data_IF_756673287863
#
_entry.id   IF_756673287863
#
_cell.length_a   1.000
_cell.length_b   1.000
_cell.length_c   1.000
_cell.angle_alpha   90.00
_cell.angle_beta   90.00
_cell.angle_gamma   90.00
#
_symmetry.space_group_name_H-M   'P 1'
#
loop_
_entity.id
_entity.type
_entity.pdbx_description
1 polymer ?
#
# COMPACT_ATOMS: atom_id res chain seq x y z
N UNK A 1 -26.22 18.59 -12.11
CA UNK A 1 -26.19 18.58 -10.43
C UNK A 1 -24.69 18.66 -10.21
N UNK A 2 -24.07 17.45 -11.11
CA UNK A 2 -22.51 17.73 -11.41
C UNK A 2 -21.75 18.36 -11.78
N UNK A 3 -22.20 19.52 -11.93
CA UNK A 3 -21.35 21.04 -12.68
C UNK A 3 -21.46 21.84 -11.83
N UNK A 4 -22.49 21.59 -10.84
CA UNK A 4 -22.80 22.76 -9.29
C UNK A 4 -21.78 21.87 -8.65
N UNK A 5 -21.54 20.59 -8.17
CA UNK A 5 -20.70 20.51 -7.01
C UNK A 5 -19.45 20.73 -7.96
N UNK A 6 -18.89 20.57 -8.79
CA UNK A 6 -17.62 21.06 -9.58
C UNK A 6 -17.44 22.23 -9.16
N UNK A 7 -18.53 23.21 -9.33
CA UNK A 7 -18.26 24.82 -9.33
C UNK A 7 -18.14 25.24 -7.31
N UNK A 8 -19.09 24.45 -6.64
CA UNK A 8 -18.77 24.39 -5.22
C UNK A 8 -17.42 24.42 -4.86
N UNK A 9 -16.62 23.07 -5.69
CA UNK A 9 -15.46 22.50 -5.24
C UNK A 9 -14.31 23.39 -5.47
N UNK A 10 -14.54 23.87 -6.96
CA UNK A 10 -13.93 24.80 -7.34
C UNK A 10 -13.70 26.27 -6.28
N UNK A 11 -14.30 26.60 -6.42
CA UNK A 11 -14.63 27.99 -5.23
C UNK A 11 -14.16 27.54 -3.72
N UNK A 12 -14.65 26.57 -3.11
CA UNK A 12 -13.75 25.91 -2.19
C UNK A 12 -12.18 25.74 -1.90
N UNK A 13 -11.34 25.45 -2.90
CA UNK A 13 -10.22 25.83 -3.12
C UNK A 13 -9.85 27.08 -3.41
N UNK A 14 -10.89 27.34 -4.38
CA UNK A 14 -10.17 29.16 -4.13
C UNK A 14 -10.17 29.70 -3.06
N UNK A 15 -11.18 29.31 -2.58
CA UNK A 15 -11.35 30.44 -0.62
C UNK A 15 -10.51 29.64 0.08
N UNK A 16 -9.78 27.99 0.28
CA UNK A 16 -8.80 28.05 0.96
C UNK A 16 -7.16 28.26 0.46
N UNK A 17 -7.68 28.45 -0.78
CA UNK A 17 -5.74 29.22 -0.91
C UNK A 17 -6.20 30.89 -0.43
N UNK A 18 -6.96 31.48 -1.06
CA UNK A 18 -6.62 32.90 -0.75
C UNK A 18 -6.68 33.10 0.90
N UNK A 19 -7.14 31.75 2.02
CA UNK A 19 -6.80 32.00 3.21
C UNK A 19 -5.70 31.26 3.88
N UNK A 20 -4.48 31.09 3.17
CA UNK A 20 -3.31 30.89 3.42
C UNK A 20 -2.54 32.29 3.30
N UNK A 21 -2.19 32.53 4.27
CA UNK A 21 -1.25 34.18 4.32
C UNK A 21 0.25 34.04 3.41
N UNK A 22 0.08 32.82 3.21
CA UNK A 22 1.78 33.29 2.55
C UNK A 22 1.36 31.66 1.44
N UNK A 23 1.33 31.98 0.08
CA UNK A 23 1.70 30.96 -1.34
C UNK A 23 1.99 30.13 -0.99
N UNK A 24 3.24 30.19 -0.92
CA UNK A 24 4.66 29.32 -0.42
C UNK A 24 4.16 28.24 0.40
N UNK A 25 3.62 28.48 1.66
CA UNK A 25 3.03 27.25 2.85
C UNK A 25 2.24 26.72 2.39
N UNK A 26 1.01 26.86 1.32
CA UNK A 26 -0.18 26.14 0.82
C UNK A 26 0.47 24.71 -0.24
N UNK A 27 1.47 24.98 -0.91
CA UNK A 27 3.09 24.48 -1.46
C UNK A 27 3.50 23.31 -0.86
N UNK A 28 3.78 23.92 0.41
CA UNK A 28 4.71 22.78 1.63
C UNK A 28 3.48 22.01 2.14
N UNK A 29 2.34 22.25 2.26
CA UNK A 29 1.36 21.25 3.17
C UNK A 29 0.62 20.02 2.17
N UNK A 30 1.36 18.85 2.68
CA UNK A 30 0.85 17.87 1.66
C UNK A 30 -0.87 17.65 1.96
N UNK A 31 -1.46 17.77 3.16
CA UNK A 31 -3.01 17.74 2.92
C UNK A 31 -3.60 18.99 1.99
N UNK A 32 -2.93 19.71 1.89
CA UNK A 32 -3.42 20.91 0.66
C UNK A 32 -3.12 20.51 -0.63
N UNK A 33 -2.18 19.79 -0.98
CA UNK A 33 -1.55 19.30 -2.18
C UNK A 33 -2.08 17.85 -2.58
N UNK A 34 -2.65 17.39 -1.46
CA UNK A 34 -3.84 16.09 -1.86
C UNK A 34 -4.97 16.61 -1.82
N UNK A 35 -5.75 17.67 -1.26
CA UNK A 35 -6.53 18.09 -1.44
C UNK A 35 -6.70 18.53 -2.84
N UNK A 36 -6.32 19.45 -3.18
CA UNK A 36 -5.67 20.04 -4.66
C UNK A 36 -6.11 18.94 -5.82
N UNK A 37 -5.31 17.72 -5.24
CA UNK A 37 -4.47 16.96 -6.55
C UNK A 37 -6.37 16.10 -6.95
N UNK A 38 -6.86 15.98 -5.30
CA UNK A 38 -8.32 14.85 -5.43
C UNK A 38 -9.31 15.27 -5.91
N UNK A 39 -9.19 17.04 -6.07
CA UNK A 39 -10.17 18.01 -6.41
C UNK A 39 -9.80 17.90 -8.01
N UNK A 40 -8.73 18.29 -8.91
CA UNK A 40 -8.29 18.55 -9.84
C UNK A 40 -9.55 16.74 -10.83
N UNK A 41 -8.73 15.68 -10.34
CA UNK A 41 -9.17 14.44 -10.40
C UNK A 41 -10.67 14.57 -10.96
N UNK A 42 -11.48 15.07 -9.78
CA UNK A 42 -13.03 14.93 -9.72
C UNK A 42 -13.03 16.27 -10.73
N UNK A 43 -13.01 17.13 -11.21
CA UNK A 43 -13.13 18.33 -12.54
C UNK A 43 -13.13 17.24 -13.40
N UNK A 44 -11.37 16.84 -13.61
CA UNK A 44 -11.48 15.97 -14.94
C UNK A 44 -12.53 14.62 -15.28
N UNK A 45 -12.38 14.09 -14.05
CA UNK A 45 -13.70 12.79 -14.41
C UNK A 45 -15.11 13.35 -14.74
N UNK A 46 -16.02 14.81 -14.37
CA UNK A 46 -16.75 15.43 -14.79
C UNK A 46 -16.89 15.74 -16.14
N UNK A 47 -15.75 16.28 -16.17
CA UNK A 47 -15.72 16.85 -17.64
C UNK A 47 -15.55 15.74 -18.75
N UNK A 48 -14.57 14.83 -18.48
CA UNK A 48 -14.13 13.90 -18.98
C UNK A 48 -16.15 13.06 -19.54
N UNK A 49 -16.49 12.35 -18.76
CA UNK A 49 -17.81 11.85 -18.45
C UNK A 49 -18.62 12.83 -19.60
N UNK A 50 -18.66 13.80 -19.25
CA UNK A 50 -19.29 14.68 -20.25
C UNK A 50 -19.30 14.50 -21.50
N UNK A 51 -18.01 15.09 -21.74
CA UNK A 51 -17.14 14.88 -23.45
C UNK A 51 -17.55 13.53 -23.55
N UNK A 52 -16.99 12.49 -23.27
CA UNK A 52 -17.70 11.19 -23.37
C UNK A 52 -18.96 10.89 -23.98
N UNK A 53 -20.14 10.85 -23.01
CA UNK A 53 -21.60 10.97 -23.28
C UNK A 53 -21.98 11.84 -24.61
N UNK A 54 -21.41 13.06 -24.86
CA UNK A 54 -21.39 13.88 -25.84
C UNK A 54 -21.31 13.29 -27.04
N UNK A 55 -20.29 12.80 -27.26
CA UNK A 55 -19.55 12.08 -28.14
C UNK A 55 -20.19 10.80 -28.82
N UNK A 56 -20.94 10.19 -27.89
CA UNK A 56 -21.35 8.82 -28.26
C UNK A 56 -22.82 9.12 -29.53
N UNK A 57 -23.18 10.31 -29.60
CA UNK A 57 -24.04 9.75 -30.52
C UNK A 57 -23.70 10.10 -32.14
N UNK A 58 -22.20 10.26 -32.26
CA UNK A 58 -21.75 10.12 -33.45
C UNK A 58 -20.94 8.30 -33.44
N UNK A 59 -21.58 7.35 -33.80
CA UNK A 59 -20.73 6.48 -34.51
C UNK A 59 -20.15 5.48 -33.73
N UNK A 60 -20.87 4.21 -33.07
CA UNK A 60 -20.45 3.11 -32.50
C UNK A 60 -19.20 2.10 -32.64
N UNK A 61 -18.70 2.60 -34.18
CA UNK A 61 -17.70 1.72 -34.72
C UNK A 61 -15.98 1.45 -33.68
N UNK A 62 -15.61 3.01 -33.24
CA UNK A 62 -14.22 3.35 -32.97
C UNK A 62 -14.14 2.74 -31.61
N UNK A 63 -14.74 2.68 -30.67
CA UNK A 63 -14.57 2.95 -29.43
C UNK A 63 -14.60 1.74 -28.49
N UNK A 64 -14.28 0.62 -29.18
CA UNK A 64 -14.23 -0.97 -28.16
C UNK A 64 -12.84 -0.57 -27.12
N UNK A 65 -11.60 -0.27 -27.46
CA UNK A 65 -10.76 -0.49 -26.56
C UNK A 65 -10.54 0.71 -25.84
N UNK A 66 -10.70 1.95 -26.37
CA UNK A 66 -10.35 3.03 -25.53
C UNK A 66 -11.85 3.50 -24.04
N UNK A 67 -13.19 3.29 -25.09
CA UNK A 67 -13.73 3.54 -23.90
C UNK A 67 -14.04 2.04 -22.61
N UNK A 68 -13.66 0.76 -22.88
CA UNK A 68 -13.64 0.16 -21.83
C UNK A 68 -12.35 0.56 -20.67
N UNK A 69 -11.44 0.89 -21.50
CA UNK A 69 -10.41 2.16 -21.13
C UNK A 69 -10.55 2.66 -19.62
N UNK A 70 -11.60 3.80 -20.27
CA UNK A 70 -12.09 5.02 -19.62
C UNK A 70 -12.83 4.21 -18.44
N UNK A 71 -13.55 3.52 -19.08
CA UNK A 71 -15.01 2.85 -18.06
C UNK A 71 -14.17 2.19 -16.84
N UNK A 72 -12.76 2.09 -17.02
CA UNK A 72 -11.77 1.11 -15.70
C UNK A 72 -11.45 2.23 -14.81
N UNK A 73 -11.18 3.60 -15.46
CA UNK A 73 -10.53 4.81 -14.88
C UNK A 73 -11.63 4.94 -14.22
N UNK A 74 -12.92 5.03 -14.61
CA UNK A 74 -14.23 5.80 -13.92
C UNK A 74 -14.88 4.51 -12.57
N UNK A 75 -14.11 3.68 -12.80
CA UNK A 75 -14.36 2.96 -11.43
C UNK A 75 -13.48 3.45 -10.29
N UNK A 76 -11.70 3.68 -10.46
CA UNK A 76 -10.90 4.36 -9.77
C UNK A 76 -11.37 5.19 -9.09
N UNK A 77 -12.10 6.40 -9.69
CA UNK A 77 -12.81 7.30 -9.33
C UNK A 77 -14.08 7.18 -8.09
N UNK A 78 -14.70 6.27 -8.24
CA UNK A 78 -15.61 6.07 -7.17
C UNK A 78 -15.04 5.88 -5.91
N UNK A 79 -13.79 5.21 -6.02
CA UNK A 79 -12.71 5.03 -4.76
C UNK A 79 -12.29 6.36 -4.33
N UNK A 80 -12.05 7.32 -5.51
CA UNK A 80 -11.83 8.70 -5.28
C UNK A 80 -12.87 9.35 -4.08
N UNK A 81 -13.92 9.12 -4.45
CA UNK A 81 -15.07 9.68 -4.00
C UNK A 81 -15.45 9.07 -2.67
N UNK A 82 -15.00 7.63 -2.52
CA UNK A 82 -15.47 7.23 -0.89
C UNK A 82 -14.21 7.74 -0.37
N UNK A 83 -13.16 8.09 -0.60
CA UNK A 83 -12.21 8.52 0.07
C UNK A 83 -12.32 9.92 0.96
N UNK A 84 -13.41 10.72 0.03
CA UNK A 84 -13.53 11.60 0.23
C UNK A 84 -14.55 11.69 1.61
N UNK A 85 -15.66 10.82 1.10
CA UNK A 85 -16.60 10.64 2.23
C UNK A 85 -16.09 10.06 3.62
N UNK A 86 -15.19 9.14 3.43
CA UNK A 86 -13.98 8.98 4.89
C UNK A 86 -13.61 10.62 5.77
N UNK A 87 -13.56 11.69 4.60
CA UNK A 87 -12.74 12.78 5.49
C UNK A 87 -13.93 13.75 5.97
N UNK A 88 -15.02 13.63 5.93
CA UNK A 88 -16.66 14.01 6.69
C UNK A 88 -16.31 13.43 7.87
N UNK A 89 -15.56 12.24 8.35
CA UNK A 89 -15.40 11.47 9.39
C UNK A 89 -14.22 11.78 9.88
N UNK A 90 -14.66 12.82 11.10
CA UNK A 90 -12.84 13.29 12.05
C UNK A 90 -12.65 12.15 12.18
N UNK A 91 -12.91 11.35 12.50
CA UNK A 91 -12.68 10.24 13.52
C UNK A 91 -11.50 9.26 12.41
N UNK A 92 -11.60 8.63 11.21
CA UNK A 92 -10.90 8.41 10.65
C UNK A 92 -9.84 8.94 10.20
N UNK A 93 -9.80 10.47 9.86
CA UNK A 93 -9.04 11.43 9.48
C UNK A 93 -7.40 11.19 10.31
N UNK A 94 -8.40 11.07 11.80
CA UNK A 94 -7.50 11.00 13.33
C UNK A 94 -6.85 9.83 13.13
N UNK A 95 -7.04 8.77 12.58
CA UNK A 95 -6.58 7.64 12.26
C UNK A 95 -5.57 7.36 11.56
N UNK A 96 -5.79 8.30 10.06
CA UNK A 96 -4.85 8.19 8.89
C UNK A 96 -3.42 8.84 9.63
N UNK A 97 -4.11 10.14 9.95
CA UNK A 97 -3.04 10.93 10.70
C UNK A 97 -2.19 10.58 11.69
N UNK A 98 -2.68 9.47 12.65
CA UNK A 98 -1.71 8.56 13.46
C UNK A 98 -1.22 7.53 12.49
N UNK A 99 -1.95 7.01 11.78
CA UNK A 99 -0.75 5.88 10.43
C UNK A 99 0.27 6.88 10.20
N UNK A 100 0.09 7.52 9.86
CA UNK A 100 1.04 8.79 9.06
C UNK A 100 2.30 9.17 9.87
N UNK A 101 1.79 9.49 11.18
CA UNK A 101 2.81 10.16 12.22
C UNK A 101 3.51 8.65 12.78
N UNK A 102 2.82 7.52 12.89
CA UNK A 102 3.55 6.42 13.05
C UNK A 102 4.79 5.96 11.86
N UNK A 103 4.62 6.37 10.81
CA UNK A 103 5.04 5.68 9.96
C UNK A 103 6.66 5.64 9.97
N UNK A 104 6.82 7.02 10.26
CA UNK A 104 8.97 6.88 10.36
C UNK A 104 9.07 5.90 11.34
N UNK A 105 8.46 5.21 12.84
CA UNK A 105 8.70 4.40 13.56
C UNK A 105 8.23 3.31 13.09
N UNK A 106 7.18 2.98 12.44
CA UNK A 106 7.45 1.53 12.04
C UNK A 106 8.44 1.52 10.90
N UNK A 107 8.86 2.12 10.10
CA UNK A 107 9.96 2.09 8.62
C UNK A 107 10.96 1.54 9.83
N UNK A 108 11.34 2.16 10.99
CA UNK A 108 12.98 1.58 11.70
C UNK A 108 12.57 0.16 11.95
N UNK A 109 11.17 -0.55 12.60
CA UNK A 109 11.13 -1.50 13.23
C UNK A 109 10.97 -2.39 12.37
N UNK A 110 10.94 -2.25 11.11
CA UNK A 110 10.52 -3.14 9.82
C UNK A 110 12.00 -3.25 9.36
N UNK A 111 12.81 -2.71 9.59
CA UNK A 111 13.92 -2.33 9.34
C UNK A 111 15.33 -3.51 10.31
N UNK A 112 14.65 -3.57 11.37
CA UNK A 112 15.20 -4.27 12.31
C UNK A 112 14.79 -5.47 12.43
N UNK A 113 13.50 -5.64 11.91
CA UNK A 113 12.65 -7.03 11.56
C UNK A 113 13.63 -7.68 10.38
N UNK A 114 13.56 -6.97 9.30
CA UNK A 114 14.77 -7.75 8.25
C UNK A 114 16.02 -7.64 8.64
N UNK A 115 16.88 -6.75 9.78
CA UNK A 115 18.12 -7.17 10.06
C UNK A 115 18.27 -8.80 10.94
N UNK A 116 17.45 -8.96 12.11
CA UNK A 116 17.36 -9.58 12.54
C UNK A 116 17.39 -10.77 11.84
N UNK A 117 16.24 -11.16 10.51
CA UNK A 117 15.69 -12.09 9.40
C UNK A 117 16.82 -12.40 8.80
N UNK A 118 17.97 -11.70 8.00
CA UNK A 118 18.91 -11.58 7.76
C UNK A 118 20.00 -12.36 8.32
N UNK A 119 20.19 -11.93 9.76
CA UNK A 119 20.97 -13.08 10.83
C UNK A 119 21.20 -14.44 10.98
N UNK A 120 19.37 -14.47 11.10
CA UNK A 120 19.15 -15.62 11.50
C UNK A 120 18.92 -16.99 9.92
N UNK A 121 19.11 -15.86 8.53
CA UNK A 121 18.97 -16.44 7.55
C UNK A 121 20.44 -17.07 7.26
N UNK A 122 21.63 -16.20 7.57
CA UNK A 122 22.91 -16.75 7.19
C UNK A 122 23.29 -18.15 8.64
N UNK A 123 22.63 -17.83 9.63
CA UNK A 123 22.89 -19.20 10.56
C UNK A 123 22.28 -19.86 10.47
N UNK A 124 21.12 -20.45 9.71
CA UNK A 124 20.40 -21.34 9.33
C UNK A 124 21.24 -21.79 7.73
N UNK A 125 21.61 -21.22 6.78
CA UNK A 125 21.97 -21.43 5.64
C UNK A 125 23.12 -21.98 6.02
N UNK A 126 24.07 -21.97 6.85
CA UNK A 126 25.55 -22.26 7.00
C UNK A 126 25.24 -23.45 7.93
N UNK A 127 24.13 -23.63 8.81
CA UNK A 127 24.02 -24.57 9.93
C UNK A 127 23.23 -26.06 9.37
N UNK A 128 22.34 -25.42 8.07
CA UNK A 128 21.19 -26.40 7.64
C UNK A 128 22.13 -27.02 6.46
N UNK A 129 23.51 -27.06 6.07
CA UNK A 129 24.24 -27.16 5.02
C UNK A 129 23.89 -28.98 5.03
N UNK A 130 23.38 -29.65 4.12
CA UNK A 130 23.26 -31.15 3.97
C UNK A 130 22.33 -31.92 4.79
N UNK A 131 21.50 -30.82 5.31
CA UNK A 131 19.86 -31.73 5.69
C UNK A 131 18.78 -31.40 4.87
N UNK A 132 17.99 -32.13 4.85
CA UNK A 132 16.68 -32.42 4.10
C UNK A 132 16.02 -31.04 4.25
N UNK A 133 15.62 -30.65 5.63
CA UNK A 133 15.34 -28.95 6.10
C UNK A 133 15.82 -27.80 5.44
N UNK A 134 17.61 -28.00 5.29
CA UNK A 134 18.32 -26.95 4.64
C UNK A 134 17.79 -26.86 3.33
N UNK A 135 18.13 -28.03 2.35
CA UNK A 135 17.90 -28.19 0.63
C UNK A 135 16.18 -27.60 0.60
N UNK A 136 15.68 -28.03 1.28
CA UNK A 136 14.34 -27.44 1.05
C UNK A 136 13.59 -26.04 1.08
N UNK A 137 14.36 -25.13 2.45
CA UNK A 137 13.97 -24.30 2.74
C UNK A 137 14.70 -23.04 3.14
N UNK A 138 16.36 -23.28 3.15
CA UNK A 138 17.82 -22.54 3.42
C UNK A 138 18.34 -23.26 1.83
N UNK A 139 18.17 -23.23 1.00
CA UNK A 139 19.20 -23.72 -0.17
C UNK A 139 19.95 -22.19 -0.48
N UNK A 140 19.38 -20.79 -0.59
CA UNK A 140 20.13 -19.95 -0.99
C UNK A 140 19.17 -18.51 0.16
N UNK A 141 20.60 -17.83 0.26
CA UNK A 141 20.14 -17.04 1.08
C UNK A 141 18.70 -16.27 0.98
N UNK A 142 18.15 -15.93 -0.15
CA UNK A 142 17.11 -14.62 -0.11
C UNK A 142 16.35 -16.17 0.08
N UNK A 143 16.01 -16.84 -0.05
CA UNK A 143 15.21 -18.11 0.27
C UNK A 143 14.87 -18.33 1.15
N UNK A 144 15.87 -18.89 2.05
CA UNK A 144 15.85 -18.93 3.88
C UNK A 144 15.25 -17.27 4.25
N UNK A 145 15.42 -15.97 3.34
CA UNK A 145 15.06 -14.95 4.23
C UNK A 145 13.46 -14.95 3.92
N UNK A 146 12.77 -15.50 2.52
CA UNK A 146 11.59 -15.63 2.24
C UNK A 146 10.92 -16.70 3.67
N UNK A 147 11.55 -17.75 3.25
CA UNK A 147 11.12 -18.97 4.16
C UNK A 147 10.80 -18.50 5.23
N UNK A 148 11.71 -18.06 6.46
CA UNK A 148 11.94 -17.39 7.70
C UNK A 148 10.81 -16.34 7.76
N UNK A 149 10.59 -15.40 6.56
CA UNK A 149 9.67 -13.97 7.14
C UNK A 149 8.11 -15.03 6.50
N UNK A 150 7.62 -15.68 5.80
CA UNK A 150 6.51 -16.06 5.32
C UNK A 150 5.94 -17.37 6.27
N UNK A 151 7.16 -18.31 6.65
CA UNK A 151 6.76 -19.61 7.03
C UNK A 151 7.04 -19.62 9.11
N UNK A 152 8.15 -18.35 9.30
CA UNK A 152 8.04 -18.25 10.47
C UNK A 152 7.48 -16.66 11.14
N UNK A 153 7.72 -15.92 10.68
CA UNK A 153 6.25 -14.68 10.94
C UNK A 153 5.19 -15.13 10.57
N UNK A 154 4.88 -14.85 9.20
CA UNK A 154 3.26 -15.26 8.35
C UNK A 154 2.75 -16.28 8.60
N UNK A 155 3.42 -17.56 9.17
CA UNK A 155 2.47 -18.96 9.98
C UNK A 155 2.01 -19.35 8.69
N UNK A 156 2.65 -19.42 7.72
CA UNK A 156 2.20 -19.97 6.18
C UNK A 156 2.52 -21.57 5.99
N UNK A 157 3.24 -22.33 7.18
CA UNK A 157 3.83 -23.37 7.13
C UNK A 157 4.60 -23.54 8.41
N UNK A 158 4.67 -23.18 9.29
CA UNK A 158 5.36 -22.69 10.69
C UNK A 158 5.47 -24.34 11.08
N UNK A 159 4.67 -24.73 11.18
CA UNK A 159 4.33 -26.50 11.79
C UNK A 159 5.63 -27.48 11.20
N UNK A 160 4.61 -27.41 9.24
CA UNK A 160 5.78 -28.14 8.65
C UNK A 160 7.40 -27.95 8.57
N UNK A 161 7.55 -26.71 8.80
CA UNK A 161 9.54 -25.98 8.43
C UNK A 161 9.77 -26.30 10.49
N UNK A 162 8.88 -26.33 11.27
CA UNK A 162 9.40 -26.53 12.83
C UNK A 162 9.88 -28.12 12.86
N UNK A 163 8.90 -28.70 12.48
CA UNK A 163 9.44 -30.53 12.28
C UNK A 163 10.39 -30.81 11.76
N UNK A 164 10.21 -30.82 10.65
CA UNK A 164 11.68 -30.79 9.86
C UNK A 164 12.89 -30.26 10.74
N UNK A 165 12.85 -29.18 10.95
CA UNK A 165 14.18 -28.62 11.50
C UNK A 165 14.54 -29.03 12.84
N UNK A 166 13.41 -29.63 14.10
CA UNK A 166 13.51 -30.54 14.86
C UNK A 166 13.89 -31.97 14.60
N UNK A 167 13.69 -32.37 13.49
CA UNK A 167 13.91 -34.02 12.93
C UNK A 167 15.24 -33.85 12.90
N UNK A 168 15.92 -32.87 12.23
CA UNK A 168 17.47 -32.76 11.42
C UNK A 168 18.30 -33.03 12.25
N UNK A 169 17.88 -31.52 13.14
CA UNK A 169 19.29 -31.07 14.19
C UNK A 169 18.62 -30.73 15.34
N UNK A 170 18.97 -30.96 16.58
CA UNK A 170 18.09 -29.70 17.69
C UNK A 170 18.91 -28.45 17.37
N UNK A 171 19.83 -28.29 17.35
CA UNK A 171 20.42 -27.40 16.93
C UNK A 171 19.87 -25.83 16.10
N UNK A 172 19.22 -26.90 14.92
CA UNK A 172 18.97 -25.73 13.96
C UNK A 172 17.45 -25.32 14.40
N UNK A 173 16.37 -26.63 15.25
CA UNK A 173 15.03 -26.22 15.38
C UNK A 173 15.25 -25.40 16.88
N UNK A 174 16.18 -25.32 17.40
CA UNK A 174 16.62 -24.50 19.15
C UNK A 174 16.96 -23.02 18.15
N UNK A 175 17.63 -22.81 17.03
CA UNK A 175 17.63 -21.40 16.34
C UNK A 175 16.49 -20.82 15.81
N UNK A 176 15.50 -21.90 15.31
CA UNK A 176 13.88 -21.68 14.84
C UNK A 176 13.30 -21.24 15.81
N UNK A 177 13.45 -22.10 17.08
CA UNK A 177 12.42 -21.30 18.18
C UNK A 177 12.59 -20.30 18.61
N UNK A 178 14.39 -19.96 18.94
CA UNK A 178 14.63 -18.75 19.35
C UNK A 178 14.27 -17.70 18.47
N UNK A 179 14.51 -17.69 16.94
CA UNK A 179 14.23 -16.36 15.85
C UNK A 179 12.62 -16.40 16.18
N UNK A 180 11.71 -17.44 16.41
CA UNK A 180 10.21 -17.14 16.69
C UNK A 180 10.18 -16.34 18.02
N UNK A 181 10.88 -16.27 18.84
CA UNK A 181 10.60 -15.40 20.30
C UNK A 181 11.25 -13.85 20.60
N UNK A 182 11.92 -13.43 19.30
CA UNK A 182 12.81 -12.25 19.05
C UNK A 182 12.06 -11.80 18.10
#
# INVERSE_FOLDING_TARGET
>A
VENLFCLIFTVEIIIRFMAFKSKWNGIRDFWFIFDFLLAFFMVLETWVLFVVLSFTDFDLVFFDTSVLRMLRLLRLTRVARVARMLRFLPEVLILVRAIGAATRSVVLTVMLGLMIVYVFAIALTQIAVDTPAGTKYFSTLPEAMFSLTFHGCFNNDMAGMARLAFQDDLIVGALFACFIVS
#
